data_IF_776236262377
#
_entry.id   IF_776236262377
#
_cell.length_a   1.000
_cell.length_b   1.000
_cell.length_c   1.000
_cell.angle_alpha   90.00
_cell.angle_beta   90.00
_cell.angle_gamma   90.00
#
_symmetry.space_group_name_H-M   'P 1'
#
loop_
_entity.id
_entity.type
_entity.pdbx_description
1 polymer ?
#
# COMPACT_ATOMS: atom_id res chain seq x y z
N UNK A 1 4.29 42.16 -60.83
CA UNK A 1 5.03 43.04 -59.26
C UNK A 1 4.21 43.16 -58.40
N UNK A 2 3.60 42.41 -57.42
CA UNK A 2 3.35 43.43 -56.08
C UNK A 2 3.03 42.09 -55.11
N UNK A 3 3.56 42.19 -53.64
CA UNK A 3 3.93 41.57 -52.61
C UNK A 3 3.14 40.58 -52.31
N UNK A 4 3.36 39.11 -52.28
CA UNK A 4 2.64 37.88 -51.09
C UNK A 4 3.29 38.48 -49.70
N UNK A 5 2.22 38.85 -48.94
CA UNK A 5 2.68 38.74 -47.26
C UNK A 5 1.77 37.35 -47.41
N UNK A 6 2.85 36.42 -46.17
CA UNK A 6 2.90 35.24 -45.77
C UNK A 6 2.77 35.39 -44.22
N UNK A 7 1.43 35.52 -43.72
CA UNK A 7 1.11 35.19 -42.38
C UNK A 7 1.85 34.41 -41.83
N UNK A 8 3.00 34.56 -40.86
CA UNK A 8 3.52 33.14 -40.11
C UNK A 8 2.31 33.19 -38.66
N UNK A 9 1.74 32.17 -38.54
CA UNK A 9 1.23 32.29 -37.55
C UNK A 9 2.16 31.59 -36.40
N UNK A 10 3.16 31.76 -35.81
CA UNK A 10 3.72 31.56 -34.69
C UNK A 10 2.94 30.69 -33.62
N UNK A 11 2.44 29.94 -33.84
CA UNK A 11 1.47 28.78 -33.08
C UNK A 11 2.70 28.42 -32.13
N UNK A 12 3.02 28.94 -30.97
CA UNK A 12 3.50 28.81 -29.47
C UNK A 12 2.65 27.31 -28.77
N UNK A 13 3.26 26.00 -29.39
CA UNK A 13 2.50 24.57 -29.22
C UNK A 13 3.08 24.71 -27.58
N UNK A 14 2.22 25.07 -26.20
CA UNK A 14 2.25 24.82 -25.31
C UNK A 14 2.07 23.31 -25.37
N UNK A 15 3.35 22.48 -24.80
CA UNK A 15 3.05 21.47 -24.74
C UNK A 15 3.12 21.13 -23.33
N UNK A 16 1.29 21.31 -23.02
CA UNK A 16 1.27 20.99 -21.56
C UNK A 16 1.79 19.44 -21.42
N UNK A 17 3.03 19.12 -20.49
CA UNK A 17 2.95 18.09 -20.39
C UNK A 17 1.97 17.54 -19.33
N UNK A 18 0.85 16.45 -20.02
CA UNK A 18 0.14 16.06 -18.56
C UNK A 18 1.29 15.25 -17.66
N UNK A 19 1.37 15.55 -16.57
CA UNK A 19 1.29 15.09 -15.14
C UNK A 19 0.42 13.68 -15.54
N UNK A 20 0.56 12.88 -16.05
CA UNK A 20 0.80 11.83 -15.59
C UNK A 20 1.12 10.88 -14.38
N UNK A 21 -0.36 11.46 -13.39
CA UNK A 21 -0.29 10.65 -12.60
C UNK A 21 -0.35 9.07 -12.33
N UNK A 22 0.95 8.07 -12.73
CA UNK A 22 1.02 6.95 -12.79
C UNK A 22 0.41 6.43 -12.61
N UNK A 23 -0.80 5.81 -12.72
CA UNK A 23 -1.45 4.10 -12.17
C UNK A 23 -0.27 3.59 -11.59
N UNK A 24 -0.31 3.05 -10.31
CA UNK A 24 0.43 2.11 -9.62
C UNK A 24 0.06 1.12 -10.42
N UNK A 25 1.12 0.49 -11.21
CA UNK A 25 0.12 -0.63 -12.14
C UNK A 25 0.87 -2.37 -10.93
N UNK A 26 2.08 -1.66 -10.03
CA UNK A 26 2.61 -2.77 -9.54
C UNK A 26 2.59 -2.06 -7.76
N UNK A 27 1.79 -2.54 -7.23
CA UNK A 27 1.77 -2.49 -5.59
C UNK A 27 2.75 -2.83 -4.56
N UNK A 28 4.10 -3.08 -5.25
CA UNK A 28 5.12 -2.47 -4.76
C UNK A 28 6.22 -1.65 -5.49
N UNK A 29 5.30 -0.46 -6.04
CA UNK A 29 6.51 0.44 -7.36
C UNK A 29 5.77 1.61 -6.61
N UNK A 30 6.37 2.50 -5.44
CA UNK A 30 5.24 3.38 -5.29
C UNK A 30 6.19 4.92 -5.52
N UNK A 31 5.52 5.61 -6.12
CA UNK A 31 5.89 7.08 -6.37
C UNK A 31 5.84 7.75 -5.10
N UNK A 32 6.65 8.78 -5.07
CA UNK A 32 6.50 9.55 -3.77
C UNK A 32 7.27 10.79 -4.12
N UNK A 33 6.24 11.80 -4.21
CA UNK A 33 6.61 13.13 -4.07
C UNK A 33 6.71 14.21 -2.97
N UNK A 34 8.29 14.53 -2.44
CA UNK A 34 8.92 15.27 -1.82
C UNK A 34 8.73 16.36 -2.16
N UNK A 35 7.95 17.38 -0.97
CA UNK A 35 8.28 19.39 -1.10
C UNK A 35 8.12 19.38 -0.12
N UNK A 36 8.23 20.62 0.36
CA UNK A 36 8.57 21.39 1.57
C UNK A 36 7.62 21.30 2.32
N UNK A 37 8.04 20.30 3.77
CA UNK A 37 7.01 20.07 4.89
C UNK A 37 6.12 18.72 4.50
N UNK A 38 6.38 18.49 3.51
CA UNK A 38 5.38 17.32 3.37
C UNK A 38 6.28 15.80 1.97
N UNK A 39 5.58 15.03 2.52
CA UNK A 39 5.73 13.50 1.41
C UNK A 39 4.67 13.60 1.17
N UNK A 40 4.12 13.02 -0.18
CA UNK A 40 2.54 12.28 -0.48
C UNK A 40 3.30 11.12 -1.20
N UNK A 41 2.38 10.00 -0.98
CA UNK A 41 1.82 10.19 -0.07
C UNK A 41 2.07 10.40 1.23
N UNK A 42 1.30 10.41 2.51
CA UNK A 42 1.06 11.09 3.68
C UNK A 42 1.36 9.58 4.24
N UNK A 43 1.31 8.32 4.00
CA UNK A 43 0.58 7.25 4.21
C UNK A 43 1.59 5.79 3.28
N UNK A 44 2.60 5.38 3.46
CA UNK A 44 2.78 4.07 2.57
C UNK A 44 2.50 2.88 3.07
N UNK A 45 1.34 2.26 2.44
CA UNK A 45 1.28 0.90 2.83
C UNK A 45 2.47 -0.21 2.05
N UNK A 46 2.95 -1.21 2.46
CA UNK A 46 3.58 -2.35 1.46
C UNK A 46 3.47 -3.93 2.77
N UNK A 47 4.03 -4.76 2.13
CA UNK A 47 3.78 -5.78 2.99
C UNK A 47 5.24 -6.40 3.00
N UNK A 48 5.52 -6.85 4.55
CA UNK A 48 6.77 -7.54 4.89
C UNK A 48 7.44 -8.68 3.65
N UNK A 49 8.58 -8.77 3.37
CA UNK A 49 9.13 -9.93 2.50
C UNK A 49 9.33 -9.52 1.53
N UNK A 50 8.15 -8.48 0.56
CA UNK A 50 8.16 -8.11 -0.48
C UNK A 50 9.63 -7.08 -1.04
N UNK A 51 10.02 -7.35 -2.23
CA UNK A 51 10.39 -6.29 -2.90
C UNK A 51 10.13 -4.88 -3.06
N UNK A 52 10.28 -3.74 -2.42
CA UNK A 52 9.57 -2.17 -2.47
C UNK A 52 10.46 -1.90 -3.01
N UNK A 53 10.14 -0.77 -4.20
CA UNK A 53 10.83 0.20 -5.37
C UNK A 53 10.08 1.44 -4.91
N UNK A 54 10.69 2.47 -4.28
CA UNK A 54 10.40 3.83 -4.11
C UNK A 54 10.66 4.88 -5.14
N UNK A 55 9.96 5.27 -6.15
CA UNK A 55 10.25 6.52 -6.77
C UNK A 55 10.20 7.72 -5.99
N UNK A 56 11.42 7.87 -5.68
CA UNK A 56 11.19 9.56 -5.37
C UNK A 56 11.63 11.03 -5.70
N UNK A 57 10.48 11.77 -6.15
CA UNK A 57 10.77 12.44 -6.91
C UNK A 57 10.89 13.91 -5.95
N UNK A 58 12.01 15.15 -5.99
CA UNK A 58 11.31 16.69 -5.10
C UNK A 58 11.15 17.59 -6.19
N UNK A 59 10.21 18.05 -6.21
CA UNK A 59 10.09 19.53 -6.65
C UNK A 59 9.87 20.48 -6.34
N UNK A 60 10.58 20.78 -5.57
CA UNK A 60 10.84 21.97 -4.94
C UNK A 60 12.42 22.49 -4.49
N UNK A 61 12.66 21.52 -3.48
CA UNK A 61 14.33 21.94 -3.32
C UNK A 61 14.72 20.51 -2.75
N UNK A 62 16.35 20.42 -2.19
CA UNK A 62 17.03 19.14 -2.21
C UNK A 62 16.25 19.05 -0.76
N UNK A 63 15.75 17.41 -0.64
CA UNK A 63 15.47 16.58 0.65
C UNK A 63 16.46 15.44 1.20
N UNK A 64 16.00 15.09 2.15
CA UNK A 64 16.12 13.78 2.20
C UNK A 64 14.89 12.79 2.48
N UNK A 65 15.30 11.57 2.50
CA UNK A 65 14.15 10.78 2.57
C UNK A 65 14.88 9.28 3.73
N UNK A 66 14.44 9.55 4.98
CA UNK A 66 15.12 8.66 5.93
C UNK A 66 13.67 7.65 6.47
N UNK A 67 14.34 6.08 6.55
CA UNK A 67 13.27 5.15 7.35
C UNK A 67 14.40 4.56 8.25
N UNK A 68 14.44 5.40 9.22
CA UNK A 68 15.71 4.74 10.21
C UNK A 68 15.61 3.29 10.61
N UNK A 69 14.29 2.36 10.60
CA UNK A 69 14.01 1.02 10.74
C UNK A 69 14.44 -0.01 9.96
N UNK A 70 14.93 0.60 8.66
CA UNK A 70 15.30 -0.64 7.36
C UNK A 70 16.79 0.41 7.01
N UNK A 71 17.45 1.15 7.35
CA UNK A 71 18.58 1.89 7.54
C UNK A 71 18.57 2.75 6.44
N UNK A 72 17.91 3.36 5.88
CA UNK A 72 17.45 3.86 4.52
C UNK A 72 17.56 4.93 4.73
N UNK A 73 18.57 6.10 4.35
CA UNK A 73 19.03 6.96 4.38
C UNK A 73 19.12 8.00 2.56
N UNK A 74 18.34 8.50 2.07
CA UNK A 74 19.15 9.13 0.50
C UNK A 74 18.46 10.39 0.31
N UNK A 75 19.09 11.03 -0.50
CA UNK A 75 19.36 12.39 -1.01
C UNK A 75 18.40 12.53 -1.66
N UNK A 76 17.64 13.25 -2.50
CA UNK A 76 17.05 13.23 -3.98
C UNK A 76 17.30 15.49 -4.02
N UNK A 77 17.60 15.39 -5.32
CA UNK A 77 17.85 17.10 -5.49
C UNK A 77 16.42 17.25 -6.42
N UNK A 78 16.24 18.82 -6.45
CA UNK A 78 15.17 19.36 -7.08
C UNK A 78 15.05 19.10 -8.71
N UNK A 79 13.59 18.78 -8.73
CA UNK A 79 13.36 17.82 -10.31
C UNK A 79 13.77 16.93 -10.42
N UNK A 80 14.57 15.97 -9.96
CA UNK A 80 15.69 14.82 -9.90
C UNK A 80 14.75 13.40 -9.33
N UNK A 81 15.05 12.44 -9.57
CA UNK A 81 14.21 11.00 -9.52
C UNK A 81 15.36 10.27 -9.06
N UNK A 82 15.27 10.12 -7.51
CA UNK A 82 15.83 8.84 -6.45
C UNK A 82 14.68 7.27 -6.76
N UNK A 83 15.21 6.33 -7.08
CA UNK A 83 14.99 5.24 -7.23
C UNK A 83 15.51 4.20 -5.59
N UNK A 84 14.73 4.02 -4.77
CA UNK A 84 15.03 3.35 -3.14
C UNK A 84 14.50 1.81 -3.56
N UNK A 85 15.48 1.05 -3.23
CA UNK A 85 14.87 -0.15 -3.47
C UNK A 85 15.42 -1.00 -2.07
N UNK A 86 14.20 -1.67 -1.02
CA UNK A 86 14.33 -2.03 -0.03
C UNK A 86 13.45 -3.89 0.19
N UNK A 87 13.82 -4.12 1.13
CA UNK A 87 12.58 -5.28 1.45
C UNK A 87 12.30 -5.59 2.76
N UNK A 88 10.99 -4.80 3.26
CA UNK A 88 10.80 -4.40 4.56
C UNK A 88 10.81 -5.94 5.42
N UNK A 89 11.77 -5.80 6.41
CA UNK A 89 11.87 -7.27 7.22
C UNK A 89 11.25 -7.43 8.31
N UNK A 90 10.54 -6.04 9.14
CA UNK A 90 9.73 -5.70 9.87
C UNK A 90 8.30 -5.20 10.03
N UNK A 91 7.64 -5.88 10.79
CA UNK A 91 6.00 -5.26 10.74
C UNK A 91 5.85 -4.47 11.59
N UNK A 92 4.59 -3.25 10.95
CA UNK A 92 4.70 -2.19 12.19
C UNK A 92 4.29 -0.87 11.46
N UNK A 93 4.30 0.29 12.17
CA UNK A 93 4.28 1.71 11.88
C UNK A 93 6.20 2.31 11.67
N UNK A 94 5.97 2.92 11.00
CA UNK A 94 7.61 3.28 10.48
C UNK A 94 7.66 5.09 10.31
N UNK A 95 7.83 5.82 10.86
CA UNK A 95 8.60 7.11 10.79
C UNK A 95 9.36 7.19 9.28
N UNK A 96 8.72 7.70 7.85
CA UNK A 96 8.89 8.47 7.11
C UNK A 96 9.74 9.67 7.39
N UNK A 97 10.84 10.29 7.27
CA UNK A 97 11.38 11.42 8.43
C UNK A 97 12.74 12.39 7.24
N UNK A 98 12.31 13.30 6.52
CA UNK A 98 12.92 14.19 5.93
C UNK A 98 14.48 14.17 6.94
N UNK A 99 15.54 14.05 6.13
CA UNK A 99 17.06 13.42 6.79
C UNK A 99 17.96 14.91 7.01
N UNK A 100 17.53 16.24 5.41
CA UNK A 100 18.24 16.64 5.32
C UNK A 100 17.48 18.55 5.69
N UNK A 101 18.10 19.61 6.10
CA UNK A 101 17.41 20.78 6.79
C UNK A 101 17.24 21.47 5.20
N UNK A 102 15.61 21.30 5.04
CA UNK A 102 15.06 22.01 3.78
C UNK A 102 13.81 22.80 4.00
N UNK A 103 14.08 23.71 5.32
CA UNK A 103 13.41 24.74 5.61
C UNK A 103 12.86 24.63 7.01
N UNK A 104 12.32 25.98 7.57
CA UNK A 104 11.83 25.98 8.55
C UNK A 104 10.67 25.11 8.87
N UNK A 105 10.04 24.38 8.56
CA UNK A 105 8.93 23.08 8.54
C UNK A 105 9.62 21.78 8.89
N UNK A 106 11.08 22.05 8.40
CA UNK A 106 11.82 20.36 8.64
C UNK A 106 11.10 19.94 9.55
N UNK A 107 11.36 19.79 10.55
CA UNK A 107 11.24 19.31 11.44
C UNK A 107 9.72 18.58 11.90
N UNK A 108 9.04 19.00 11.10
CA UNK A 108 7.26 18.10 10.44
C UNK A 108 7.16 17.78 9.46
N UNK A 109 8.28 17.61 8.74
CA UNK A 109 8.24 16.84 6.92
C UNK A 109 8.42 15.13 7.49
N UNK A 110 7.28 14.71 7.62
CA UNK A 110 7.21 13.42 7.95
C UNK A 110 5.80 13.06 7.22
N UNK A 111 5.94 11.19 7.06
CA UNK A 111 4.89 10.25 6.53
C UNK A 111 5.42 9.24 7.08
N UNK A 112 4.01 8.54 6.97
CA UNK A 112 3.77 6.89 7.80
C UNK A 112 4.01 5.61 6.72
N UNK A 113 5.00 5.04 7.08
CA UNK A 113 5.27 3.58 6.43
C UNK A 113 4.56 2.65 7.11
N UNK A 114 3.68 1.49 6.72
CA UNK A 114 2.84 0.87 7.49
C UNK A 114 3.63 -0.65 6.19
N UNK A 115 4.31 -1.48 7.50
CA UNK A 115 4.20 -2.61 7.26
C UNK A 115 3.21 -3.81 7.38
N UNK A 116 2.69 -4.22 6.92
CA UNK A 116 1.62 -5.42 6.70
C UNK A 116 2.49 -6.47 7.13
N UNK A 117 1.90 -7.41 8.24
CA UNK A 117 2.77 -8.78 8.41
C UNK A 117 1.51 -10.23 7.94
N UNK A 118 0.70 -9.90 7.36
CA UNK A 118 -0.39 -10.52 6.29
C UNK A 118 0.23 -11.21 5.40
N UNK A 119 -0.08 -11.94 4.98
CA UNK A 119 0.23 -12.88 3.05
C UNK A 119 -0.91 -13.00 2.31
N UNK A 120 -1.06 -12.07 1.63
CA UNK A 120 -1.83 -13.02 0.21
C UNK A 120 -2.23 -14.27 -0.57
N UNK A 121 -3.51 -14.57 -0.50
CA UNK A 121 -3.54 -15.74 -1.01
C UNK A 121 -4.49 -15.92 -2.38
N UNK A 122 -3.93 -16.22 -3.17
CA UNK A 122 -4.86 -15.84 -4.62
C UNK A 122 -6.06 -16.83 -4.77
N UNK A 123 -7.07 -16.47 -5.57
CA UNK A 123 -8.55 -17.32 -5.77
C UNK A 123 -8.17 -18.76 -5.99
N UNK A 124 -7.42 -19.19 -6.77
CA UNK A 124 -6.80 -20.22 -7.86
C UNK A 124 -5.86 -21.39 -6.45
N UNK A 125 -5.39 -20.61 -5.16
CA UNK A 125 -4.54 -20.79 -4.32
C UNK A 125 -5.73 -21.09 -2.96
N UNK A 126 -6.33 -20.48 -2.97
CA UNK A 126 -7.18 -20.96 -1.99
C UNK A 126 -8.15 -21.81 -2.19
N UNK A 127 -8.36 -22.11 -3.95
CA UNK A 127 -9.52 -23.13 -4.19
C UNK A 127 -8.77 -24.46 -3.96
N UNK A 128 -7.17 -24.44 -4.19
CA UNK A 128 -6.73 -25.90 -3.67
C UNK A 128 -6.11 -25.90 -2.50
N UNK A 129 -6.49 -25.00 -1.44
CA UNK A 129 -6.32 -25.12 0.10
C UNK A 129 -7.46 -25.65 0.68
N UNK A 130 -8.54 -24.71 0.01
CA UNK A 130 -10.44 -25.84 0.82
C UNK A 130 -10.05 -27.50 0.52
N UNK A 131 -9.50 -28.11 -0.22
CA UNK A 131 -9.26 -29.50 -0.47
C UNK A 131 -8.55 -30.29 1.17
N UNK A 132 -7.72 -29.15 1.67
CA UNK A 132 -7.14 -29.78 2.80
C UNK A 132 -7.27 -29.19 4.39
N UNK A 133 -8.97 -28.61 4.45
CA UNK A 133 -9.43 -28.23 5.53
C UNK A 133 -8.78 -28.02 6.26
N UNK A 134 -7.65 -27.34 6.16
CA UNK A 134 -6.34 -27.01 7.40
C UNK A 134 -6.52 -25.23 7.88
N UNK A 135 -7.41 -24.38 7.38
CA UNK A 135 -7.64 -23.33 7.41
C UNK A 135 -8.57 -22.90 8.37
N UNK A 136 -8.96 -21.16 8.64
CA UNK A 136 -10.05 -20.66 9.01
C UNK A 136 -10.57 -20.07 7.87
N UNK A 137 -11.83 -19.85 7.44
CA UNK A 137 -12.33 -19.02 6.31
C UNK A 137 -12.92 -17.84 7.03
N UNK A 138 -12.89 -16.78 7.05
CA UNK A 138 -13.48 -15.97 7.62
C UNK A 138 -13.70 -14.63 6.42
N UNK A 139 -15.06 -14.74 6.54
CA UNK A 139 -15.81 -13.07 5.87
C UNK A 139 -15.65 -12.00 6.99
N UNK A 140 -15.45 -10.95 6.16
CA UNK A 140 -15.62 -10.00 6.72
C UNK A 140 -16.47 -8.29 6.22
N UNK A 141 -17.27 -8.45 5.00
CA UNK A 141 -17.97 -7.31 4.05
C UNK A 141 -19.23 -7.16 5.13
N UNK A 142 -18.83 -5.93 5.47
CA UNK A 142 -20.30 -5.25 5.62
C UNK A 142 -21.04 -4.56 4.74
N UNK A 143 -22.01 -4.30 4.26
CA UNK A 143 -22.86 -5.17 4.69
C UNK A 143 -22.34 -6.55 4.25
N UNK A 144 -23.69 -7.79 5.00
CA UNK A 144 -22.96 -8.87 5.13
C UNK A 144 -23.66 -9.24 3.17
N UNK A 145 -23.02 -10.41 2.91
CA UNK A 145 -22.61 -10.71 1.24
C UNK A 145 -22.71 -12.71 1.20
N UNK A 146 -23.28 -12.46 0.35
CA UNK A 146 -22.89 -14.05 -0.25
C UNK A 146 -21.60 -14.63 -0.02
N UNK A 147 -21.31 -15.95 1.30
CA UNK A 147 -20.24 -16.24 1.21
C UNK A 147 -19.97 -17.72 0.50
N UNK A 148 -18.39 -17.43 0.49
CA UNK A 148 -17.34 -18.60 -0.23
C UNK A 148 -17.93 -19.64 0.58
N UNK A 149 -18.45 -21.13 -0.27
CA UNK A 149 -18.64 -22.34 0.37
C UNK A 149 -17.16 -22.83 0.86
N UNK A 150 -17.46 -23.24 2.08
CA UNK A 150 -16.46 -23.64 2.94
C UNK A 150 -15.95 -22.21 4.35
N UNK A 151 -16.73 -21.09 4.08
CA UNK A 151 -16.93 -20.33 4.88
C UNK A 151 -17.15 -20.72 6.38
N UNK A 152 -16.27 -20.42 7.58
CA UNK A 152 -16.44 -20.88 8.60
C UNK A 152 -16.53 -19.96 9.55
N UNK A 153 -17.13 -18.67 9.30
CA UNK A 153 -17.21 -17.94 9.79
C UNK A 153 -17.41 -15.93 9.23
N UNK A 154 -18.67 -15.69 9.75
CA UNK A 154 -19.05 -14.22 9.39
C UNK A 154 -18.31 -12.99 10.72
N UNK A 155 -17.72 -12.16 10.31
CA UNK A 155 -17.37 -10.90 11.22
C UNK A 155 -17.49 -9.62 10.83
N UNK A 156 -18.27 -8.94 11.17
CA UNK A 156 -17.62 -8.01 10.39
C UNK A 156 -16.26 -7.32 10.51
N UNK A 157 -15.76 -6.70 9.59
CA UNK A 157 -14.23 -6.14 10.02
C UNK A 157 -13.85 -5.12 10.98
N UNK A 158 -15.01 -4.29 11.78
CA UNK A 158 -15.06 -3.55 12.43
C UNK A 158 -15.10 -3.97 13.36
N UNK A 159 -15.70 -5.64 14.09
CA UNK A 159 -16.03 -5.93 15.26
C UNK A 159 -14.99 -7.08 15.73
N UNK A 160 -14.45 -7.46 14.93
CA UNK A 160 -13.07 -8.48 15.12
C UNK A 160 -12.34 -8.74 16.75
N UNK A 161 -12.27 -7.50 16.92
CA UNK A 161 -11.39 -7.89 18.49
C UNK A 161 -13.15 -8.22 19.56
N UNK A 162 -14.00 -8.13 18.92
CA UNK A 162 -15.27 -8.59 20.22
C UNK A 162 -15.18 -9.59 19.99
N UNK A 163 -15.55 -10.35 18.71
CA UNK A 163 -15.98 -11.87 18.61
C UNK A 163 -14.64 -12.66 18.63
N UNK A 164 -13.56 -12.59 18.09
CA UNK A 164 -12.80 -13.45 17.20
C UNK A 164 -12.33 -14.54 18.54
N UNK A 165 -11.95 -14.01 19.54
CA UNK A 165 -11.42 -14.93 20.71
C UNK A 165 -12.60 -16.05 21.06
N UNK A 166 -13.99 -15.85 20.54
CA UNK A 166 -14.79 -16.27 20.87
C UNK A 166 -15.21 -17.73 20.24
N UNK A 167 -14.87 -17.59 18.63
CA UNK A 167 -14.77 -18.19 17.70
C UNK A 167 -13.74 -19.65 17.95
N UNK A 168 -12.57 -19.02 18.26
CA UNK A 168 -11.24 -19.66 18.22
C UNK A 168 -10.29 -18.76 18.89
N UNK A 169 -9.64 -19.25 20.09
CA UNK A 169 -8.37 -19.06 20.67
C UNK A 169 -7.50 -19.20 20.48
N UNK A 170 -7.00 -20.20 19.54
CA UNK A 170 -5.78 -20.58 18.91
C UNK A 170 -4.85 -19.36 17.88
N UNK A 171 -4.14 -18.71 18.64
CA UNK A 171 -2.90 -17.92 18.02
C UNK A 171 -2.35 -18.17 16.93
N UNK A 172 -2.12 -19.79 16.45
CA UNK A 172 -1.30 -20.15 15.52
C UNK A 172 -2.42 -20.67 14.47
N UNK A 173 -3.50 -20.61 14.28
CA UNK A 173 -4.36 -21.11 13.61
C UNK A 173 -4.39 -20.38 12.10
N UNK A 174 -4.18 -21.22 10.65
CA UNK A 174 -3.93 -20.27 9.94
C UNK A 174 -5.47 -19.67 9.32
N UNK A 175 -5.66 -18.53 9.16
CA UNK A 175 -7.07 -17.93 8.59
C UNK A 175 -6.63 -17.06 7.64
N UNK A 176 -7.58 -17.05 6.65
CA UNK A 176 -7.88 -16.52 5.66
C UNK A 176 -9.11 -15.71 5.45
N UNK A 177 -9.09 -14.56 5.30
CA UNK A 177 -9.61 -13.08 5.61
C UNK A 177 -10.34 -12.86 4.14
N UNK A 178 -11.18 -12.72 3.85
CA UNK A 178 -11.50 -11.82 2.57
C UNK A 178 -12.63 -11.04 2.86
N UNK A 179 -13.16 -9.99 1.82
CA UNK A 179 -14.64 -9.33 1.63
C UNK A 179 -14.75 -9.13 0.51
N UNK A 180 -15.59 -8.06 -0.31
CA UNK A 180 -15.74 -7.95 -1.77
C UNK A 180 -14.84 -7.70 -2.42
N UNK A 181 -13.70 -7.04 -2.19
CA UNK A 181 -12.89 -6.33 -3.09
C UNK A 181 -11.19 -6.96 -2.59
N UNK A 182 -11.06 -7.24 -1.05
CA UNK A 182 -10.01 -6.81 -0.19
C UNK A 182 -9.56 -5.82 0.58
N UNK A 183 -10.54 -4.49 0.09
CA UNK A 183 -10.17 -3.45 1.48
C UNK A 183 -10.37 -3.60 3.00
N UNK A 184 -11.43 -4.42 3.21
CA UNK A 184 -12.03 -4.63 4.61
C UNK A 184 -11.00 -5.92 5.24
N UNK A 185 -11.17 -6.83 4.16
CA UNK A 185 -10.11 -7.95 4.80
C UNK A 185 -8.59 -7.63 5.01
N UNK A 186 -8.04 -6.07 4.37
CA UNK A 186 -6.70 -5.52 4.54
C UNK A 186 -7.01 -5.11 6.18
N UNK A 187 -8.04 -4.80 6.29
CA UNK A 187 -7.82 -3.96 7.43
C UNK A 187 -7.98 -5.28 8.81
N UNK A 188 -9.03 -6.08 8.77
CA UNK A 188 -9.60 -7.56 10.07
C UNK A 188 -8.02 -7.78 10.20
N UNK A 189 -7.48 -8.47 8.75
CA UNK A 189 -5.81 -8.87 8.33
C UNK A 189 -5.04 -8.49 9.23
N UNK A 190 -4.88 -7.12 9.78
CA UNK A 190 -4.09 -6.10 10.26
C UNK A 190 -4.77 -6.22 11.80
N UNK A 191 -6.24 -6.17 12.26
CA UNK A 191 -6.26 -6.21 13.33
C UNK A 191 -6.07 -7.48 14.18
N UNK A 192 -5.89 -8.52 12.94
CA UNK A 192 -5.92 -10.01 13.36
C UNK A 192 -4.62 -10.41 14.39
N UNK A 193 -3.15 -9.89 12.83
CA UNK A 193 -1.80 -9.72 13.60
C UNK A 193 -2.17 -9.17 14.63
N UNK A 194 -2.18 -7.65 15.00
CA UNK A 194 -2.17 -6.90 16.25
C UNK A 194 -3.01 -7.66 17.96
N UNK A 195 -4.06 -8.68 17.27
CA UNK A 195 -4.38 -9.56 18.36
C UNK A 195 -3.71 -11.01 18.77
N UNK A 196 -2.30 -10.93 17.68
CA UNK A 196 -1.41 -11.60 18.38
C UNK A 196 -1.50 -13.02 16.94
N UNK A 197 -2.57 -13.19 15.94
CA UNK A 197 -2.56 -14.26 15.25
C UNK A 197 -1.32 -14.27 14.35
N UNK A 198 -0.98 -15.33 14.04
CA UNK A 198 0.42 -15.55 13.46
C UNK A 198 0.27 -15.65 12.18
N UNK A 199 -0.40 -16.52 11.47
CA UNK A 199 -0.55 -16.87 10.31
C UNK A 199 -2.29 -16.52 9.42
N UNK A 200 -1.98 -15.06 9.33
CA UNK A 200 -3.18 -14.17 8.57
C UNK A 200 -2.78 -14.53 7.24
N UNK A 201 -4.01 -14.52 6.35
CA UNK A 201 -4.00 -14.43 4.62
C UNK A 201 -5.01 -13.37 4.08
N UNK A 202 -5.01 -13.22 3.33
CA UNK A 202 -5.83 -11.98 2.81
C UNK A 202 -6.38 -12.66 1.30
N UNK A 203 -7.60 -12.72 1.09
CA UNK A 203 -7.40 -13.39 -0.09
C UNK A 203 -7.59 -12.23 -1.04
N UNK A 204 -6.89 -12.15 -1.99
CA UNK A 204 -6.40 -10.85 -3.05
C UNK A 204 -7.42 -10.57 -4.12
N UNK A 205 -7.74 -9.89 -4.36
CA UNK A 205 -9.06 -8.91 -5.24
C UNK A 205 -10.57 -9.56 -4.52
N UNK A 206 -10.76 -9.88 -3.50
CA UNK A 206 -12.01 -10.63 -2.24
C UNK A 206 -12.36 -11.79 -2.97
N UNK A 207 -13.77 -11.64 -2.58
CA UNK A 207 -14.58 -12.57 -3.27
C UNK A 207 -15.35 -12.16 -5.08
N UNK A 208 -14.90 -11.01 -5.44
CA UNK A 208 -14.81 -10.98 -6.69
C UNK A 208 -13.56 -10.84 -7.68
N UNK A 209 -12.53 -11.75 -6.99
CA UNK A 209 -11.51 -12.69 -7.99
C UNK A 209 -11.83 -13.99 -7.74
N UNK A 210 -12.82 -14.48 -6.64
CA UNK A 210 -13.32 -15.63 -6.66
C UNK A 210 -14.02 -16.41 -7.54
N UNK A 211 -15.30 -15.73 -7.64
CA UNK A 211 -16.28 -15.81 -9.24
C UNK A 211 -15.54 -15.55 -10.39
#
# INVERSE_FOLDING_TARGET
>A
MRKIIRLVFCGALYLMVPYMVMAQDNPNEIAVIAKRFDFLPRKIEVKRGQLVKIYLTSIDVAHGFAIDAFGINQKVEKGKLRIIDFVPDKVGEFEIRCSIFCGAGHGRMKSKLIVAGYQDITASELKAALEKDDFFLLDVHIPEQKHIEGTDAFIPYNEIEKYIDKLFKNKDTKIVVYCRTGSMSSEASRTLLRLGYKKVYNLLGGIKAWE
#
